data_IF_551727106193
#
_entry.id   IF_551727106193
#
_cell.length_a   1.000
_cell.length_b   1.000
_cell.length_c   1.000
_cell.angle_alpha   90.00
_cell.angle_beta   90.00
_cell.angle_gamma   90.00
#
_symmetry.space_group_name_H-M   'P 1'
#
loop_
_entity.id
_entity.type
_entity.pdbx_description
1 polymer ?
#
# COMPACT_ATOMS: atom_id res chain seq x y z
N UNK A 1 -61.70 -7.76 -39.40
CA UNK A 1 -61.73 -9.13 -39.45
C UNK A 1 -60.08 -9.05 -39.81
N UNK A 2 -59.44 -9.42 -39.12
CA UNK A 2 -58.78 -10.20 -38.47
C UNK A 2 -58.29 -11.48 -39.25
N UNK A 3 -56.81 -11.98 -38.15
CA UNK A 3 -55.80 -13.26 -38.32
C UNK A 3 -54.48 -13.09 -39.07
N UNK A 4 -53.92 -12.67 -37.93
CA UNK A 4 -52.69 -13.94 -37.29
C UNK A 4 -51.75 -14.23 -38.18
N UNK A 5 -50.70 -13.90 -38.07
CA UNK A 5 -49.43 -14.17 -37.11
C UNK A 5 -48.84 -15.86 -37.16
N UNK A 6 -47.70 -15.95 -37.30
CA UNK A 6 -46.71 -16.48 -37.16
C UNK A 6 -45.30 -16.07 -36.85
N UNK A 7 -44.62 -15.70 -36.02
CA UNK A 7 -43.71 -16.76 -35.30
C UNK A 7 -42.41 -17.23 -35.82
N UNK A 8 -41.73 -17.26 -35.47
CA UNK A 8 -40.23 -17.43 -34.94
C UNK A 8 -39.22 -16.89 -34.73
N UNK A 9 -39.67 -16.59 -32.77
CA UNK A 9 -38.58 -17.06 -31.79
C UNK A 9 -36.41 -17.11 -32.17
N UNK A 10 -36.48 -15.88 -31.47
CA UNK A 10 -35.05 -15.62 -31.65
C UNK A 10 -34.57 -15.79 -30.09
N UNK A 11 -33.76 -16.24 -29.44
CA UNK A 11 -33.75 -16.42 -28.08
C UNK A 11 -32.85 -15.65 -27.74
N UNK A 12 -33.67 -14.38 -26.60
CA UNK A 12 -32.33 -13.54 -26.40
C UNK A 12 -31.02 -14.43 -25.20
N UNK A 13 -30.01 -14.99 -25.48
CA UNK A 13 -29.24 -15.03 -24.28
C UNK A 13 -29.32 -13.33 -23.65
N UNK A 14 -29.36 -13.55 -22.12
CA UNK A 14 -29.55 -12.76 -21.08
C UNK A 14 -27.86 -12.83 -20.57
N UNK A 15 -27.12 -11.31 -21.22
CA UNK A 15 -25.68 -11.71 -20.54
C UNK A 15 -25.73 -11.74 -19.12
N UNK A 16 -25.82 -12.06 -18.52
CA UNK A 16 -25.16 -12.17 -16.70
C UNK A 16 -24.10 -11.43 -16.72
N UNK A 17 -24.21 -9.57 -16.10
CA UNK A 17 -23.43 -8.72 -16.55
C UNK A 17 -23.37 -9.21 -14.49
N UNK A 18 -22.01 -9.53 -14.34
CA UNK A 18 -21.60 -9.65 -12.91
C UNK A 18 -21.35 -7.89 -12.27
N UNK A 19 -22.35 -7.58 -11.35
CA UNK A 19 -22.77 -6.00 -10.60
C UNK A 19 -21.43 -6.10 -10.07
N UNK A 20 -20.08 -5.68 -10.75
CA UNK A 20 -18.83 -5.05 -10.21
C UNK A 20 -19.50 -4.12 -9.17
N UNK A 21 -19.69 -4.47 -7.60
CA UNK A 21 -20.12 -3.31 -6.59
C UNK A 21 -19.10 -2.10 -6.75
N UNK A 22 -20.09 -0.78 -7.16
CA UNK A 22 -19.56 0.49 -7.18
C UNK A 22 -18.86 0.78 -5.92
N UNK A 23 -17.32 0.55 -5.74
CA UNK A 23 -16.69 0.92 -4.96
C UNK A 23 -15.77 2.27 -5.44
N UNK A 24 -16.91 3.79 -5.67
CA UNK A 24 -15.99 4.26 -6.07
C UNK A 24 -14.45 4.89 -5.49
N UNK A 25 -13.73 5.20 -6.13
CA UNK A 25 -11.92 5.38 -5.97
C UNK A 25 -12.31 6.72 -4.60
N UNK A 26 -12.24 6.36 -3.20
CA UNK A 26 -12.55 7.06 -2.24
C UNK A 26 -11.22 7.89 -2.68
N UNK A 27 -11.07 8.96 -2.78
CA UNK A 27 -9.90 9.82 -2.93
C UNK A 27 -8.95 9.40 -2.56
N UNK A 28 -7.75 8.62 -2.51
CA UNK A 28 -6.26 8.34 -2.29
C UNK A 28 -5.82 9.19 -1.23
N UNK A 29 -5.99 9.16 -0.36
CA UNK A 29 -5.50 9.83 1.15
C UNK A 29 -4.46 9.24 1.25
N UNK A 30 -3.66 10.60 0.89
CA UNK A 30 -2.21 9.92 0.76
C UNK A 30 -1.42 9.46 1.93
N UNK A 31 -0.82 8.74 1.95
CA UNK A 31 -0.40 8.00 2.65
C UNK A 31 0.48 8.78 3.12
N UNK A 32 1.23 9.20 4.49
CA UNK A 32 2.52 10.12 4.78
C UNK A 32 3.18 9.19 5.70
N UNK A 33 4.15 9.10 4.82
CA UNK A 33 5.39 8.63 5.77
C UNK A 33 5.35 9.03 7.36
N UNK A 34 5.29 7.61 7.93
CA UNK A 34 5.07 8.31 9.54
C UNK A 34 6.39 8.37 10.39
N UNK A 35 7.30 7.70 9.95
CA UNK A 35 9.00 8.16 10.30
C UNK A 35 9.89 7.48 9.00
N UNK A 36 11.12 8.99 8.88
CA UNK A 36 11.87 8.18 8.37
C UNK A 36 13.26 8.29 9.02
N UNK A 37 14.38 7.85 8.50
CA UNK A 37 15.54 6.86 9.16
C UNK A 37 16.61 6.74 8.26
N UNK A 38 17.71 7.74 8.53
CA UNK A 38 18.78 7.85 7.60
C UNK A 38 19.80 8.47 7.33
N UNK A 39 20.75 7.44 6.88
CA UNK A 39 22.55 7.64 7.08
C UNK A 39 23.12 7.71 5.41
N UNK A 40 23.48 8.54 5.17
CA UNK A 40 24.04 8.99 4.02
C UNK A 40 23.44 8.79 2.66
N UNK A 41 23.66 7.57 2.25
CA UNK A 41 22.63 6.95 0.92
C UNK A 41 21.32 6.00 1.42
N UNK A 42 21.25 5.46 2.36
CA UNK A 42 20.58 4.30 3.10
C UNK A 42 19.13 5.24 3.79
N UNK A 43 18.58 4.78 3.66
CA UNK A 43 17.07 5.49 4.26
C UNK A 43 16.00 4.00 4.39
N UNK A 44 15.59 4.27 5.62
CA UNK A 44 14.16 3.44 6.27
C UNK A 44 13.01 4.51 6.06
N UNK A 45 12.24 3.93 5.41
CA UNK A 45 11.35 4.86 5.51
C UNK A 45 9.75 3.89 6.09
N UNK A 46 9.05 4.39 7.75
CA UNK A 46 7.82 3.89 7.89
C UNK A 46 6.82 4.68 7.51
N UNK A 47 5.57 3.43 7.10
CA UNK A 47 3.97 3.92 6.66
C UNK A 47 3.52 3.69 7.47
N UNK A 48 2.07 4.23 7.91
CA UNK A 48 0.91 3.67 8.48
C UNK A 48 -0.42 3.49 7.10
N UNK A 49 -0.06 2.04 6.80
CA UNK A 49 -1.08 1.83 5.45
C UNK A 49 -2.73 1.26 6.25
N UNK A 50 -3.93 1.86 6.01
CA UNK A 50 -5.19 1.33 6.27
C UNK A 50 -5.46 0.11 5.39
N UNK A 51 -5.72 -0.93 5.40
CA UNK A 51 -6.45 -1.91 4.60
C UNK A 51 -7.64 -2.56 4.88
N UNK A 52 -8.41 -2.80 3.85
CA UNK A 52 -9.83 -3.90 4.50
C UNK A 52 -9.42 -4.94 4.13
N UNK A 53 -9.89 -5.72 5.45
CA UNK A 53 -9.94 -7.35 5.35
C UNK A 53 -11.22 -8.11 4.69
N UNK A 54 -10.62 -9.18 4.95
CA UNK A 54 -11.93 -10.08 3.85
C UNK A 54 -13.30 -9.89 4.31
N UNK A 55 -13.32 -9.36 5.92
CA UNK A 55 -14.70 -9.50 6.47
C UNK A 55 -14.57 -8.06 6.85
N UNK A 56 -14.58 -7.22 5.62
CA UNK A 56 -14.74 -5.90 5.57
C UNK A 56 -14.69 -5.26 6.83
N UNK A 57 -13.60 -5.64 7.92
CA UNK A 57 -12.96 -5.02 9.02
C UNK A 57 -11.80 -3.85 8.61
N UNK A 58 -12.12 -2.66 8.93
CA UNK A 58 -10.24 -2.12 8.50
C UNK A 58 -9.23 -2.24 9.84
N UNK A 59 -8.03 -2.30 9.12
CA UNK A 59 -7.37 -2.23 10.58
C UNK A 59 -5.95 -1.49 9.72
N UNK A 60 -4.99 -1.04 10.57
CA UNK A 60 -4.31 -0.38 10.35
C UNK A 60 -2.68 -1.28 10.13
N UNK A 61 -1.75 -1.55 9.69
CA UNK A 61 -0.61 -2.15 9.54
C UNK A 61 0.23 -0.77 9.04
N UNK A 62 2.02 -1.38 9.61
CA UNK A 62 2.86 -0.47 9.73
C UNK A 62 3.46 -1.65 8.50
N UNK A 63 4.31 -0.76 7.89
CA UNK A 63 5.46 -1.52 7.30
C UNK A 63 6.57 -0.20 6.65
N UNK A 64 7.87 -1.26 6.43
CA UNK A 64 9.33 -0.63 6.30
C UNK A 64 9.68 -0.52 5.00
N UNK A 65 9.90 0.46 4.19
CA UNK A 65 10.60 0.68 3.09
C UNK A 65 12.31 1.17 3.40
N UNK A 66 13.42 0.33 2.76
CA UNK A 66 14.26 -0.02 2.96
C UNK A 66 14.79 0.92 1.49
N UNK A 67 15.37 1.65 1.11
CA UNK A 67 16.04 2.44 0.12
C UNK A 67 17.48 2.87 0.16
N UNK A 68 18.01 2.77 -1.14
CA UNK A 68 19.13 3.38 -1.39
C UNK A 68 19.44 4.75 -2.44
N UNK A 69 19.54 5.36 -2.20
CA UNK A 69 19.89 6.50 -3.12
C UNK A 69 21.47 6.92 -3.66
N UNK A 70 21.30 7.00 -5.31
CA UNK A 70 22.91 7.14 -5.95
C UNK A 70 22.35 8.20 -7.07
N UNK A 71 23.40 8.75 -7.50
CA UNK A 71 23.31 10.08 -8.65
C UNK A 71 23.78 8.54 -9.66
N UNK A 72 22.61 8.99 -11.15
CA UNK A 72 23.04 8.60 -12.30
C UNK A 72 23.92 9.30 -12.77
N UNK A 73 24.48 8.95 -14.01
CA UNK A 73 25.67 9.30 -15.40
C UNK A 73 25.31 10.59 -15.63
N UNK A 74 24.15 11.12 -15.27
CA UNK A 74 22.97 12.49 -15.57
C UNK A 74 22.90 13.37 -14.73
N UNK A 75 23.56 12.99 -13.37
CA UNK A 75 23.29 13.77 -12.17
C UNK A 75 21.96 13.82 -11.47
N UNK A 76 20.93 12.60 -11.86
CA UNK A 76 19.90 12.31 -11.50
C UNK A 76 20.15 11.69 -10.09
N UNK A 77 19.55 11.50 -9.32
CA UNK A 77 19.03 11.16 -7.98
C UNK A 77 18.37 10.20 -8.24
N UNK A 78 18.70 9.09 -8.44
CA UNK A 78 17.78 7.53 -8.43
C UNK A 78 17.75 6.90 -7.09
N UNK A 79 16.73 6.05 -6.72
CA UNK A 79 16.24 5.57 -5.36
C UNK A 79 16.54 3.44 -5.99
N UNK A 80 16.90 2.84 -5.34
CA UNK A 80 17.20 1.38 -5.43
C UNK A 80 17.02 0.61 -4.68
N UNK A 81 16.67 -0.63 -4.05
CA UNK A 81 16.60 -1.77 -3.37
C UNK A 81 17.76 -2.51 -3.20
N UNK A 82 18.73 -2.61 -4.13
CA UNK A 82 19.67 -3.41 -4.31
C UNK A 82 20.91 -2.50 -3.14
N UNK A 83 21.66 -3.62 -2.56
CA UNK A 83 22.44 -2.68 -1.35
C UNK A 83 23.99 -3.23 -1.89
N UNK A 84 24.77 -2.70 -1.73
CA UNK A 84 26.14 -2.70 -1.98
C UNK A 84 26.83 -3.69 -0.47
N UNK A 85 28.02 -3.71 -0.13
CA UNK A 85 28.38 -4.95 0.66
C UNK A 85 28.80 -3.53 1.89
N UNK A 86 29.53 -2.53 1.39
CA UNK A 86 29.26 -1.09 2.38
C UNK A 86 27.61 -0.19 2.43
N UNK A 87 26.78 -0.84 2.35
CA UNK A 87 25.63 -0.22 2.50
C UNK A 87 25.02 -1.04 3.54
N UNK A 88 25.74 -2.15 3.76
CA UNK A 88 24.83 -3.24 4.68
C UNK A 88 24.98 -3.13 6.44
N UNK A 89 26.49 -2.66 6.95
CA UNK A 89 26.11 -2.04 8.06
C UNK A 89 25.41 -0.29 8.64
N UNK A 90 25.10 0.11 7.42
CA UNK A 90 24.03 1.22 7.17
C UNK A 90 22.40 1.08 7.42
N UNK A 91 22.10 -0.21 6.72
CA UNK A 91 21.30 -0.68 6.46
C UNK A 91 20.53 -1.03 7.87
N UNK A 92 21.68 -2.23 8.64
CA UNK A 92 21.06 -2.40 9.74
C UNK A 92 20.86 -1.37 10.58
N UNK A 93 21.74 -0.30 11.15
CA UNK A 93 21.37 0.82 11.65
C UNK A 93 19.99 1.53 11.52
N UNK A 94 19.52 1.64 10.38
CA UNK A 94 18.39 2.22 10.29
C UNK A 94 17.26 1.10 10.31
N UNK A 95 17.46 0.14 10.29
CA UNK A 95 16.52 -0.61 10.28
C UNK A 95 16.27 -1.05 11.51
N UNK A 96 17.28 -0.85 12.56
CA UNK A 96 17.63 -1.15 14.07
C UNK A 96 16.41 -0.21 14.80
N UNK A 97 16.80 1.39 14.42
CA UNK A 97 15.88 2.60 14.52
C UNK A 97 14.95 2.35 14.33
N UNK A 98 14.09 2.06 12.78
CA UNK A 98 13.03 1.68 12.57
C UNK A 98 12.13 0.40 13.15
N UNK A 99 12.89 -0.27 13.79
CA UNK A 99 12.69 -1.36 14.49
C UNK A 99 12.02 -0.78 16.14
N UNK A 100 12.84 0.03 16.48
CA UNK A 100 12.87 0.21 17.75
C UNK A 100 11.98 1.44 17.83
N UNK A 101 11.86 1.97 16.98
CA UNK A 101 10.51 3.15 16.73
C UNK A 101 9.34 2.46 16.68
N UNK A 102 9.38 0.96 15.98
CA UNK A 102 7.80 0.58 15.80
C UNK A 102 7.74 -0.02 16.90
N UNK A 103 8.52 -0.68 17.93
CA UNK A 103 8.12 -1.95 19.06
C UNK A 103 7.75 -0.42 20.33
N UNK A 104 8.49 0.69 20.31
CA UNK A 104 8.12 1.64 21.38
C UNK A 104 7.45 2.33 21.46
N UNK A 105 6.94 2.68 20.04
CA UNK A 105 5.90 3.38 20.10
C UNK A 105 4.90 2.78 20.25
N UNK A 106 4.23 1.51 20.29
CA UNK A 106 3.41 0.80 20.45
C UNK A 106 2.87 0.74 21.83
N UNK A 107 4.02 1.25 22.63
CA UNK A 107 3.54 0.95 23.99
C UNK A 107 2.83 2.05 25.06
N UNK A 108 2.86 3.27 23.73
CA UNK A 108 2.16 4.64 24.30
C UNK A 108 0.82 4.46 24.30
N UNK A 109 -0.13 3.65 23.39
CA UNK A 109 -0.97 4.11 22.87
C UNK A 109 -2.12 3.01 23.78
N UNK A 110 -1.44 2.25 24.71
CA UNK A 110 -2.23 1.74 25.45
C UNK A 110 -3.02 2.44 26.99
N UNK A 111 -2.72 3.34 27.07
CA UNK A 111 -2.55 4.24 28.26
C UNK A 111 -3.52 5.21 28.03
N UNK A 112 -4.87 5.02 27.37
CA UNK A 112 -6.03 6.57 27.46
C UNK A 112 -7.51 5.50 27.82
N UNK A 113 -7.62 4.81 28.62
CA UNK A 113 -8.74 4.85 28.81
C UNK A 113 -9.32 4.39 30.49
N UNK A 114 -9.64 5.50 31.12
CA UNK A 114 -10.32 5.05 32.12
C UNK A 114 -10.80 7.00 32.61
#
# INVERSE_FOLDING_TARGET
METANRSSEGQMRAAFVPQTANHEPRAAEKQLPEKKFSTGAISATVWKNTRVGKDGKVFETRSVNLQRRYANRSGEWQSTNSLRITDLPKAALVLEEAYKYLVLSGKDEEVAQD
#
